data_IF_608617997300
#
_entry.id   IF_608617997300
#
_cell.length_a   1.000
_cell.length_b   1.000
_cell.length_c   1.000
_cell.angle_alpha   90.00
_cell.angle_beta   90.00
_cell.angle_gamma   90.00
#
_symmetry.space_group_name_H-M   'P 1'
#
loop_
_entity.id
_entity.type
_entity.pdbx_description
1 polymer ?
#
# COMPACT_ATOMS: atom_id res chain seq x y z
N UNK A 1 26.53 -6.09 -21.12
CA UNK A 1 26.59 -7.41 -19.89
C UNK A 1 24.81 -7.87 -20.24
N UNK A 2 25.12 -9.19 -20.47
CA UNK A 2 24.04 -10.25 -20.27
C UNK A 2 23.34 -10.14 -21.34
N UNK A 3 23.13 -11.29 -22.40
CA UNK A 3 22.07 -11.18 -23.19
C UNK A 3 20.60 -11.57 -22.75
N UNK A 4 20.18 -10.81 -22.56
CA UNK A 4 18.57 -9.95 -21.87
C UNK A 4 17.31 -11.61 -21.81
N UNK A 5 17.91 -12.22 -22.64
CA UNK A 5 17.29 -13.41 -22.80
C UNK A 5 18.03 -14.70 -21.83
N UNK A 6 18.70 -14.59 -21.07
CA UNK A 6 19.59 -15.06 -20.28
C UNK A 6 19.25 -15.07 -19.01
N UNK A 7 18.15 -13.56 -18.92
CA UNK A 7 17.70 -13.12 -17.43
C UNK A 7 16.32 -13.63 -17.20
N UNK A 8 15.65 -14.07 -18.14
CA UNK A 8 14.05 -14.77 -17.95
C UNK A 8 14.27 -15.45 -16.47
N UNK A 9 13.64 -14.60 -15.69
CA UNK A 9 13.02 -15.36 -14.47
C UNK A 9 12.45 -16.63 -13.80
N UNK A 10 11.41 -17.27 -15.21
CA UNK A 10 10.30 -17.90 -15.33
C UNK A 10 10.18 -18.44 -16.70
N UNK A 11 9.93 -19.03 -16.87
CA UNK A 11 9.47 -19.77 -18.58
C UNK A 11 8.00 -19.48 -18.99
N UNK A 12 7.00 -19.18 -18.08
CA UNK A 12 5.23 -18.97 -18.12
C UNK A 12 5.01 -18.33 -17.11
N UNK A 13 4.01 -18.03 -17.33
CA UNK A 13 3.15 -16.66 -16.73
C UNK A 13 2.41 -17.21 -14.92
N UNK A 14 2.98 -18.00 -13.97
CA UNK A 14 2.56 -18.72 -13.34
C UNK A 14 3.65 -17.44 -12.01
N UNK A 15 4.12 -16.71 -11.86
CA UNK A 15 5.12 -15.95 -11.38
C UNK A 15 4.66 -14.37 -11.23
N UNK A 16 4.01 -13.76 -10.60
CA UNK A 16 4.08 -12.33 -10.44
C UNK A 16 4.75 -11.20 -10.20
N UNK A 17 5.45 -10.72 -11.26
CA UNK A 17 6.49 -9.50 -10.75
C UNK A 17 6.33 -8.44 -11.62
N UNK A 18 6.04 -7.31 -10.39
CA UNK A 18 5.28 -6.01 -10.86
C UNK A 18 6.01 -5.39 -11.55
N UNK A 19 6.32 -4.93 -12.69
CA UNK A 19 7.04 -4.23 -14.05
C UNK A 19 6.49 -3.22 -14.80
N UNK A 20 6.89 -1.92 -13.77
CA UNK A 20 6.97 -0.61 -14.88
C UNK A 20 7.00 -0.53 -15.80
N UNK A 21 7.99 -1.19 -16.40
CA UNK A 21 8.96 -0.86 -17.73
C UNK A 21 7.88 -1.52 -19.06
N UNK A 22 7.42 -2.95 -18.33
CA UNK A 22 6.31 -3.85 -18.96
C UNK A 22 4.94 -2.37 -19.71
N UNK A 23 4.61 -1.44 -18.32
CA UNK A 23 3.74 -0.40 -18.77
C UNK A 23 3.94 0.82 -19.83
N UNK A 24 5.10 1.10 -19.89
CA UNK A 24 5.67 1.93 -20.40
C UNK A 24 5.65 0.95 -21.79
N UNK A 25 6.02 -0.45 -22.22
CA UNK A 25 5.64 -0.68 -23.78
C UNK A 25 4.49 -0.71 -23.77
N UNK A 26 3.36 -0.96 -22.74
CA UNK A 26 2.11 -0.88 -23.18
C UNK A 26 1.55 0.43 -24.02
N UNK A 27 2.35 1.55 -23.32
CA UNK A 27 1.94 2.46 -23.99
C UNK A 27 2.64 2.94 -25.09
N UNK A 28 4.02 2.17 -25.24
CA UNK A 28 4.33 2.52 -27.04
C UNK A 28 3.74 1.22 -28.00
N UNK A 29 2.86 0.16 -27.61
CA UNK A 29 2.04 -0.31 -28.16
C UNK A 29 0.88 0.48 -29.04
N UNK A 30 -0.12 1.07 -27.67
CA UNK A 30 -0.95 2.21 -27.81
C UNK A 30 -0.75 3.25 -29.20
N UNK A 31 0.38 3.70 -28.99
CA UNK A 31 0.89 4.83 -29.61
C UNK A 31 0.97 3.65 -31.49
N UNK A 32 1.71 3.05 -31.39
CA UNK A 32 2.12 2.21 -32.72
C UNK A 32 0.60 1.67 -33.49
N UNK A 33 -0.08 1.55 -32.77
CA UNK A 33 -1.58 0.98 -33.34
C UNK A 33 -2.38 2.03 -33.52
N UNK A 34 -2.86 3.15 -32.48
CA UNK A 34 -3.35 4.16 -32.62
C UNK A 34 -2.96 5.42 -33.64
N UNK A 35 -1.37 5.07 -34.25
CA UNK A 35 -0.57 6.61 -34.88
C UNK A 35 -0.84 7.72 -33.61
N UNK A 36 -1.13 8.00 -32.67
CA UNK A 36 -1.10 8.89 -31.47
C UNK A 36 -0.42 8.24 -30.31
N UNK A 37 0.27 9.93 -29.64
CA UNK A 37 1.13 9.73 -28.56
C UNK A 37 0.18 8.98 -27.77
N UNK A 38 0.53 8.18 -27.05
CA UNK A 38 0.07 7.52 -25.61
C UNK A 38 -1.15 8.93 -24.55
N UNK A 39 -0.51 9.74 -23.76
CA UNK A 39 -0.99 11.25 -23.74
C UNK A 39 -1.95 11.38 -24.73
N UNK A 40 -1.86 11.78 -25.78
CA UNK A 40 -2.66 12.11 -26.56
C UNK A 40 -3.95 11.23 -26.68
N UNK A 41 -3.73 9.76 -26.99
CA UNK A 41 -4.69 8.55 -26.50
C UNK A 41 -5.75 8.80 -25.60
N UNK A 42 -5.11 8.51 -24.46
CA UNK A 42 -5.45 8.41 -22.80
C UNK A 42 -6.72 9.73 -22.60
N UNK A 43 -5.93 11.31 -23.40
CA UNK A 43 -6.27 12.47 -23.21
C UNK A 43 -7.90 12.47 -23.75
N UNK A 44 -7.77 11.69 -25.09
CA UNK A 44 -8.76 11.69 -26.09
C UNK A 44 -10.24 10.50 -25.63
N UNK A 45 -9.68 9.35 -25.68
CA UNK A 45 -10.41 8.93 -25.68
C UNK A 45 -11.02 8.11 -23.74
N UNK A 46 -10.02 8.73 -22.68
CA UNK A 46 -11.10 8.08 -21.80
C UNK A 46 -10.86 9.35 -20.84
N UNK A 47 -10.17 10.38 -21.14
CA UNK A 47 -10.01 11.83 -19.67
C UNK A 47 -11.69 12.44 -20.25
N UNK A 48 -11.25 12.95 -21.48
CA UNK A 48 -12.57 13.91 -21.97
C UNK A 48 -13.67 13.13 -22.25
N UNK A 49 -14.26 11.90 -22.32
CA UNK A 49 -15.54 11.40 -22.29
C UNK A 49 -15.99 10.81 -20.47
N UNK A 50 -15.11 11.17 -19.94
CA UNK A 50 -15.10 10.95 -18.12
C UNK A 50 -15.41 12.33 -17.55
N UNK A 51 -15.04 13.54 -18.30
CA UNK A 51 -15.13 14.98 -18.18
C UNK A 51 -13.81 15.12 -16.90
N UNK A 52 -12.62 14.63 -17.48
CA UNK A 52 -11.58 14.79 -16.42
C UNK A 52 -10.90 15.62 -16.91
N UNK A 53 -11.19 17.18 -16.95
CA UNK A 53 -10.84 18.21 -17.46
C UNK A 53 -9.29 18.80 -16.65
N UNK A 54 -9.07 18.14 -15.38
CA UNK A 54 -8.10 18.49 -14.63
C UNK A 54 -7.27 17.74 -14.39
N UNK A 55 -7.33 16.88 -15.45
CA UNK A 55 -6.35 15.55 -15.56
C UNK A 55 -5.60 15.02 -16.30
N UNK A 56 -4.07 15.18 -16.23
CA UNK A 56 -3.06 15.66 -17.11
C UNK A 56 -1.85 14.85 -17.15
N UNK A 57 -0.83 14.55 -18.59
CA UNK A 57 0.01 14.68 -18.44
C UNK A 57 1.35 15.32 -18.55
N UNK A 58 1.10 16.87 -18.63
CA UNK A 58 1.53 17.63 -18.91
C UNK A 58 1.89 18.65 -17.54
N UNK A 59 3.10 18.71 -16.98
CA UNK A 59 3.41 19.04 -15.48
C UNK A 59 2.94 20.33 -15.77
N UNK A 60 3.01 21.22 -17.07
CA UNK A 60 3.04 23.01 -17.16
C UNK A 60 1.69 23.45 -16.49
N UNK A 61 0.70 22.39 -17.22
CA UNK A 61 -0.63 22.64 -16.75
C UNK A 61 -1.07 22.61 -15.09
N UNK A 62 -0.43 21.42 -14.58
CA UNK A 62 -0.44 22.16 -13.00
C UNK A 62 0.25 22.73 -12.37
N UNK A 63 1.48 23.16 -12.69
CA UNK A 63 1.92 24.45 -12.18
C UNK A 63 1.61 25.85 -12.54
N UNK A 64 0.69 25.92 -12.86
CA UNK A 64 -0.96 26.78 -13.23
C UNK A 64 -2.04 26.91 -12.46
N UNK A 65 -2.06 25.55 -11.88
CA UNK A 65 -3.06 25.67 -11.44
C UNK A 65 -3.01 26.01 -9.80
N UNK A 66 -3.85 26.88 -9.56
CA UNK A 66 -4.42 27.37 -8.60
C UNK A 66 -4.76 26.22 -6.95
N UNK A 67 -4.75 24.91 -7.51
CA UNK A 67 -5.62 23.90 -6.54
C UNK A 67 -4.58 22.70 -6.98
N UNK A 68 -3.44 23.16 -7.15
CA UNK A 68 -2.10 22.25 -7.39
C UNK A 68 -1.36 21.66 -6.02
N UNK A 69 -1.36 20.05 -5.68
CA UNK A 69 -0.71 20.13 -4.87
C UNK A 69 0.77 20.55 -4.64
N UNK A 70 1.65 20.37 -3.99
CA UNK A 70 3.04 20.73 -3.24
C UNK A 70 3.18 19.63 -2.93
N UNK A 71 3.89 18.17 -3.68
CA UNK A 71 4.64 17.06 -3.05
C UNK A 71 5.91 17.36 -2.21
N UNK A 72 5.50 16.17 -1.74
CA UNK A 72 6.67 16.29 0.18
C UNK A 72 7.47 15.10 -0.52
N UNK A 73 8.93 14.82 -0.12
CA UNK A 73 9.52 14.07 0.49
C UNK A 73 9.51 13.99 2.30
N UNK A 74 9.23 12.54 3.16
CA UNK A 74 9.86 12.52 3.87
C UNK A 74 10.95 12.60 4.16
N UNK A 75 11.72 13.58 5.80
CA UNK A 75 12.95 13.38 5.97
C UNK A 75 12.96 12.06 7.38
N UNK A 76 14.26 11.90 6.71
CA UNK A 76 14.42 11.06 8.54
C UNK A 76 14.15 11.11 9.89
N UNK A 77 13.74 12.70 10.08
CA UNK A 77 13.79 13.14 11.08
C UNK A 77 12.07 13.30 10.99
N UNK A 78 11.90 13.01 10.28
CA UNK A 78 9.86 13.33 10.35
C UNK A 78 9.41 14.35 9.73
N UNK A 79 10.37 15.43 9.22
CA UNK A 79 10.06 16.82 8.58
C UNK A 79 9.41 16.22 6.86
N UNK A 80 9.24 17.34 6.27
CA UNK A 80 9.06 17.09 5.14
C UNK A 80 9.78 18.03 4.14
N UNK A 81 10.18 18.08 2.88
CA UNK A 81 10.77 18.56 1.87
C UNK A 81 9.89 18.78 0.60
N UNK A 82 9.60 19.74 -0.01
CA UNK A 82 8.78 20.51 -0.83
C UNK A 82 9.68 19.46 -1.80
N UNK A 83 9.01 18.71 -2.91
CA UNK A 83 9.83 18.31 -4.20
C UNK A 83 8.41 18.49 -5.54
N UNK A 84 9.12 18.51 -6.62
CA UNK A 84 8.45 18.31 -8.22
C UNK A 84 7.88 17.21 -8.49
N UNK A 85 6.78 17.26 -8.90
CA UNK A 85 6.45 15.73 -9.61
C UNK A 85 7.44 15.25 -10.69
N UNK A 86 7.93 14.06 -10.57
CA UNK A 86 8.52 13.37 -11.57
C UNK A 86 7.99 13.26 -12.96
N UNK A 87 8.40 13.84 -13.70
CA UNK A 87 7.76 13.85 -15.16
C UNK A 87 8.75 13.88 -16.30
N UNK A 88 8.56 12.33 -16.57
CA UNK A 88 8.98 11.92 -17.99
C UNK A 88 8.08 11.15 -19.42
N UNK A 89 9.13 11.01 -20.29
CA UNK A 89 7.83 10.62 -21.41
C UNK A 89 7.88 9.28 -21.45
N UNK A 90 8.88 8.26 -20.27
CA UNK A 90 9.23 6.47 -20.27
C UNK A 90 8.10 6.58 -19.15
N UNK A 91 7.44 7.49 -17.91
CA UNK A 91 7.00 6.57 -16.68
C UNK A 91 5.54 7.61 -17.06
N UNK A 92 5.05 7.88 -18.31
CA UNK A 92 3.80 8.47 -18.46
C UNK A 92 2.76 7.06 -18.88
N UNK A 93 3.17 6.17 -19.09
CA UNK A 93 1.99 4.77 -19.09
C UNK A 93 1.88 4.30 -17.86
N UNK A 94 3.36 4.33 -17.22
CA UNK A 94 3.22 3.20 -15.90
C UNK A 94 2.77 4.42 -14.73
N UNK A 95 2.73 5.32 -14.31
CA UNK A 95 2.40 6.06 -13.60
C UNK A 95 2.37 7.84 -14.02
N UNK A 96 2.44 8.09 -14.76
CA UNK A 96 2.87 9.91 -15.18
C UNK A 96 1.37 10.38 -15.15
N UNK A 97 0.27 9.90 -15.33
CA UNK A 97 -1.42 10.57 -15.05
C UNK A 97 -1.03 11.86 -13.56
N UNK A 98 -1.49 12.82 -13.51
CA UNK A 98 -1.84 13.61 -12.06
C UNK A 98 -3.53 14.22 -12.45
N UNK A 99 -3.92 13.56 -11.19
CA UNK A 99 -5.42 13.69 -11.04
C UNK A 99 -5.93 14.33 -10.06
N UNK A 100 -7.28 14.53 -9.57
CA UNK A 100 -7.35 15.10 -8.70
C UNK A 100 -8.28 13.81 -7.91
N UNK A 101 -8.64 13.39 -6.62
CA UNK A 101 -9.74 12.74 -6.00
C UNK A 101 -10.81 12.82 -6.72
N UNK A 102 -11.21 13.73 -6.98
CA UNK A 102 -13.05 14.09 -7.56
C UNK A 102 -13.15 13.72 -8.94
N UNK A 103 -11.85 13.43 -9.87
CA UNK A 103 -11.73 13.60 -11.11
C UNK A 103 -11.60 11.83 -11.21
N UNK A 104 -11.13 11.17 -10.74
CA UNK A 104 -10.20 9.57 -10.30
C UNK A 104 -11.82 9.08 -9.62
N UNK A 105 -12.87 9.73 -9.25
CA UNK A 105 -13.74 8.97 -9.19
C UNK A 105 -14.98 8.38 -9.75
N UNK A 106 -14.49 9.51 -10.79
CA UNK A 106 -15.48 9.33 -12.40
C UNK A 106 -14.95 8.27 -13.13
N UNK A 107 -13.86 7.92 -13.32
CA UNK A 107 -13.18 6.86 -13.19
C UNK A 107 -13.69 5.46 -12.50
N UNK A 108 -13.38 5.77 -11.27
CA UNK A 108 -14.33 4.79 -10.19
C UNK A 108 -15.78 4.30 -10.85
N UNK A 109 -16.79 5.26 -10.97
CA UNK A 109 -18.18 5.22 -11.66
C UNK A 109 -18.42 4.58 -12.56
N UNK A 110 -17.03 4.69 -13.63
CA UNK A 110 -17.62 4.26 -15.58
C UNK A 110 -16.87 2.61 -14.38
N UNK A 111 -16.23 2.44 -13.75
CA UNK A 111 -15.88 1.06 -13.67
C UNK A 111 -16.71 -0.18 -12.66
N UNK A 112 -17.39 0.98 -11.82
CA UNK A 112 -18.70 0.54 -11.30
C UNK A 112 -20.04 0.09 -12.19
N UNK A 113 -20.04 1.24 -13.13
CA UNK A 113 -21.09 1.20 -14.38
C UNK A 113 -20.83 0.51 -15.39
N UNK A 114 -19.91 -0.81 -15.31
CA UNK A 114 -19.40 -1.72 -16.57
C UNK A 114 -18.93 -0.89 -17.85
N UNK A 115 -18.25 0.07 -17.72
CA UNK A 115 -18.03 1.01 -19.01
C UNK A 115 -18.63 2.48 -19.53
N UNK A 116 -19.63 2.38 -18.37
CA UNK A 116 -20.60 3.90 -18.87
C UNK A 116 -20.43 4.61 -17.36
N UNK A 117 -20.19 6.52 -17.89
CA UNK A 117 -20.19 7.44 -17.43
C UNK A 117 -21.12 8.27 -17.97
N UNK A 118 -22.07 8.75 -16.95
CA UNK A 118 -23.00 9.72 -16.99
C UNK A 118 -23.87 9.30 -19.08
N UNK A 119 -24.38 8.16 -19.13
CA UNK A 119 -24.66 7.66 -20.16
C UNK A 119 -24.16 7.54 -21.31
N UNK A 120 -22.26 8.05 -21.41
CA UNK A 120 -21.63 7.42 -22.49
C UNK A 120 -20.78 6.51 -22.23
N UNK A 121 -20.76 5.39 -23.33
CA UNK A 121 -19.95 4.25 -22.93
C UNK A 121 -18.41 4.43 -23.60
N UNK A 122 -17.47 4.86 -22.47
CA UNK A 122 -16.20 4.97 -22.41
C UNK A 122 -15.40 3.69 -22.74
N UNK A 123 -15.67 2.13 -22.51
CA UNK A 123 -15.29 1.11 -22.60
C UNK A 123 -16.38 0.14 -22.87
N UNK A 124 -15.49 -0.57 -23.77
CA UNK A 124 -16.46 -2.04 -24.14
C UNK A 124 -16.45 -2.72 -22.62
N UNK A 125 -17.91 -2.88 -22.11
CA UNK A 125 -18.62 -4.33 -21.16
C UNK A 125 -17.58 -4.90 -20.76
N UNK A 126 -17.30 -5.83 -21.97
CA UNK A 126 -16.78 -7.54 -21.99
C UNK A 126 -15.00 -6.89 -21.77
N UNK A 127 -14.86 -5.62 -22.46
CA UNK A 127 -12.77 -5.48 -22.03
C UNK A 127 -12.84 -5.01 -20.81
N UNK A 128 -13.54 -4.39 -20.11
CA UNK A 128 -13.49 -3.94 -18.39
C UNK A 128 -13.38 -5.82 -17.84
N UNK A 129 -14.73 -6.13 -18.12
CA UNK A 129 -14.35 -7.42 -17.37
C UNK A 129 -13.66 -8.50 -17.64
N UNK A 130 -13.04 -8.38 -18.25
CA UNK A 130 -11.38 -9.14 -18.52
C UNK A 130 -10.71 -8.42 -18.28
N UNK A 131 -10.23 -7.30 -17.68
CA UNK A 131 -8.94 -6.33 -17.23
C UNK A 131 -9.73 -6.73 -15.88
N UNK A 132 -10.69 -6.88 -14.89
CA UNK A 132 -10.59 -7.61 -13.37
C UNK A 132 -10.99 -8.93 -13.77
N UNK A 133 -10.60 -10.24 -14.37
CA UNK A 133 -10.38 -11.33 -14.29
C UNK A 133 -9.33 -11.66 -13.55
N UNK A 134 -8.90 -12.46 -12.25
CA UNK A 134 -7.89 -12.48 -11.56
C UNK A 134 -7.34 -14.12 -12.17
N UNK A 135 -5.98 -12.77 -12.93
CA UNK A 135 -4.99 -13.85 -13.68
C UNK A 135 -3.76 -14.81 -12.92
N UNK A 136 -3.46 -14.10 -11.94
CA UNK A 136 -2.22 -14.57 -11.31
C UNK A 136 -1.87 -13.69 -10.13
N UNK A 137 -1.60 -15.04 -9.17
CA UNK A 137 -1.73 -14.40 -8.12
C UNK A 137 -0.64 -13.64 -7.31
N UNK A 138 -1.21 -12.30 -6.32
CA UNK A 138 -0.41 -11.57 -6.42
C UNK A 138 0.78 -11.62 -4.74
N UNK A 139 1.71 -11.81 -5.07
CA UNK A 139 2.27 -12.72 -3.78
C UNK A 139 3.35 -12.08 -2.94
N UNK A 140 2.68 -10.36 -3.03
CA UNK A 140 3.58 -9.58 -1.84
C UNK A 140 3.69 -9.47 -0.49
N UNK A 141 4.34 -9.81 0.48
CA UNK A 141 4.38 -9.46 1.38
C UNK A 141 3.56 -8.92 2.26
N UNK A 142 3.43 -7.29 1.55
CA UNK A 142 2.04 -6.87 2.23
C UNK A 142 0.96 -6.85 1.75
N UNK A 143 0.78 -7.94 1.58
CA UNK A 143 -0.74 -8.29 1.35
C UNK A 143 -1.60 -7.93 2.80
N UNK A 144 -2.02 -6.88 2.47
CA UNK A 144 -2.70 -5.38 3.75
C UNK A 144 -4.29 -6.72 3.59
N UNK A 145 -5.26 -7.19 2.89
CA UNK A 145 -5.78 -8.19 2.93
C UNK A 145 -5.89 -9.92 2.75
N UNK A 146 -4.84 -9.92 1.97
CA UNK A 146 -4.52 -11.47 1.88
C UNK A 146 -5.25 -11.61 0.64
N UNK A 147 -4.77 -12.63 0.11
CA UNK A 147 -5.39 -13.61 -1.42
C UNK A 147 -5.44 -12.76 -2.63
N UNK A 148 -4.81 -11.61 -2.60
CA UNK A 148 -4.91 -10.64 -3.92
C UNK A 148 -4.42 -11.50 -5.57
N UNK A 149 -5.07 -11.09 -6.13
CA UNK A 149 -4.36 -11.31 -7.96
C UNK A 149 -4.37 -10.16 -8.50
N UNK A 150 -3.98 -10.21 -9.45
CA UNK A 150 -3.49 -9.11 -10.23
C UNK A 150 -4.50 -9.15 -12.15
N UNK A 151 -5.07 -8.90 -12.50
CA UNK A 151 -5.55 -8.34 -13.79
C UNK A 151 -5.12 -7.58 -14.53
N UNK A 152 -5.62 -7.11 -15.12
CA UNK A 152 -5.11 -6.15 -16.72
C UNK A 152 -5.07 -4.45 -15.79
N UNK A 153 -3.94 -4.07 -15.01
CA UNK A 153 -3.47 -3.02 -14.16
C UNK A 153 -4.58 -2.83 -12.90
N UNK A 154 -5.35 -3.70 -12.54
CA UNK A 154 -5.93 -3.81 -11.13
C UNK A 154 -5.42 -5.16 -9.94
N UNK A 155 -5.41 -4.85 -8.66
CA UNK A 155 -5.32 -5.71 -7.83
C UNK A 155 -7.06 -5.84 -7.64
N UNK A 156 -6.77 -7.38 -7.20
CA UNK A 156 -8.40 -7.92 -7.40
C UNK A 156 -8.30 -8.82 -6.04
N UNK A 157 -9.35 -8.82 -5.15
CA UNK A 157 -9.34 -9.18 -4.00
C UNK A 157 -10.79 -10.11 -3.70
N UNK A 158 -10.87 -11.31 -4.51
CA UNK A 158 -12.23 -12.09 -4.80
C UNK A 158 -12.89 -12.26 -2.60
N UNK A 159 -12.37 -12.05 -1.71
CA UNK A 159 -13.20 -11.90 -0.55
C UNK A 159 -12.50 -11.20 0.78
N UNK A 160 -12.59 -9.82 -0.29
CA UNK A 160 -12.87 -8.71 1.09
C UNK A 160 -13.83 -9.16 1.57
N UNK A 161 -14.04 -9.44 2.63
CA UNK A 161 -15.00 -9.87 3.73
C UNK A 161 -16.61 -9.83 3.00
N UNK A 162 -16.74 -10.92 2.27
CA UNK A 162 -17.47 -11.47 1.60
C UNK A 162 -18.08 -10.68 0.08
N UNK A 163 -17.16 -9.67 -0.04
CA UNK A 163 -17.11 -8.89 -1.60
C UNK A 163 -16.27 -9.29 -2.70
N UNK A 164 -16.39 -8.72 -3.92
CA UNK A 164 -14.83 -8.66 -4.71
C UNK A 164 -14.62 -7.07 -4.65
N UNK A 165 -13.32 -6.67 -4.15
CA UNK A 165 -12.17 -5.68 -3.64
C UNK A 165 -11.50 -5.39 -5.30
N UNK A 166 -12.06 -4.42 -6.35
CA UNK A 166 -11.34 -4.46 -7.17
C UNK A 166 -10.44 -2.66 -6.80
N UNK A 167 -9.20 -2.35 -6.79
CA UNK A 167 -8.39 -1.38 -6.87
C UNK A 167 -6.86 -1.55 -7.55
N UNK A 168 -6.27 -0.53 -6.93
CA UNK A 168 -4.75 0.17 -7.58
C UNK A 168 -4.38 0.80 -6.42
N UNK A 169 -2.93 1.10 -6.06
CA UNK A 169 -2.21 1.83 -5.23
C UNK A 169 -1.36 2.59 -6.19
N UNK A 170 -0.85 3.60 -5.63
CA UNK A 170 0.37 4.51 -6.00
C UNK A 170 1.17 4.87 -5.45
N UNK A 171 2.40 5.08 -5.76
CA UNK A 171 3.65 5.52 -5.35
C UNK A 171 4.35 6.42 -6.31
N UNK A 172 4.49 7.56 -6.16
CA UNK A 172 6.14 8.20 -6.87
C UNK A 172 7.03 9.39 -5.95
N UNK A 173 6.59 9.01 -4.82
CA UNK A 173 7.51 9.54 -3.86
C UNK A 173 6.78 10.49 -3.36
N UNK A 174 6.84 11.59 -3.77
CA UNK A 174 6.37 12.35 -3.83
C UNK A 174 4.36 12.60 -3.26
N UNK A 175 3.82 11.51 -3.74
CA UNK A 175 2.62 11.55 -3.77
C UNK A 175 2.59 10.25 -3.61
N UNK A 176 1.08 10.11 -3.38
CA UNK A 176 0.46 8.61 -3.30
C UNK A 176 -0.93 8.71 -3.35
N UNK A 177 -1.19 7.78 -4.00
CA UNK A 177 -2.83 7.31 -4.24
C UNK A 177 -3.18 5.94 -4.11
N UNK A 178 -4.94 6.13 -4.24
CA UNK A 178 -5.36 4.56 -4.17
C UNK A 178 -6.77 5.26 -4.86
N UNK A 179 -7.29 4.01 -5.39
CA UNK A 179 -8.71 4.10 -5.73
C UNK A 179 -8.51 2.70 -5.55
N UNK A 180 -10.36 2.40 -4.78
CA UNK A 180 -10.48 1.01 -4.83
C UNK A 180 -11.95 0.64 -4.68
N UNK A 181 -13.30 -0.22 -4.96
CA UNK A 181 -14.26 -0.28 -5.15
C UNK A 181 -15.02 -1.44 -4.79
N UNK A 182 -15.93 -1.97 -4.87
CA UNK A 182 -17.26 -2.77 -4.64
C UNK A 182 -18.52 -3.15 -5.81
N UNK A 183 -17.93 -3.67 -6.47
CA UNK A 183 -19.09 -3.07 -7.53
C UNK A 183 -20.33 -3.37 -7.56
N UNK A 184 -20.62 -5.10 -6.78
CA UNK A 184 -21.66 -5.35 -5.82
C UNK A 184 -22.29 -4.60 -4.73
N UNK A 185 -21.85 -3.63 -3.82
CA UNK A 185 -22.20 -2.33 -3.46
C UNK A 185 -22.42 -0.90 -3.95
N UNK A 186 -22.00 -1.11 -5.85
CA UNK A 186 -21.79 0.64 -5.85
C UNK A 186 -21.19 1.42 -5.12
N UNK A 187 -19.97 0.78 -4.68
CA UNK A 187 -19.47 1.44 -3.52
C UNK A 187 -18.14 1.99 -4.51
N UNK A 188 -17.61 3.39 -4.25
CA UNK A 188 -16.00 3.38 -4.06
C UNK A 188 -15.72 4.16 -3.34
N UNK A 189 -14.26 4.20 -3.37
CA UNK A 189 -13.28 5.01 -2.37
C UNK A 189 -12.29 5.62 -3.40
N UNK A 190 -11.84 6.99 -3.69
CA UNK A 190 -10.56 7.54 -3.94
C UNK A 190 -9.40 7.96 -2.63
N UNK A 191 -8.18 8.07 -2.62
CA UNK A 191 -7.80 8.33 -1.74
C UNK A 191 -6.43 8.79 -2.59
N UNK A 192 -6.03 10.15 -2.14
CA UNK A 192 -4.28 10.84 -2.74
C UNK A 192 -3.48 11.94 -1.21
N UNK A 193 -2.58 11.30 -1.13
CA UNK A 193 -1.80 12.29 -0.38
C UNK A 193 -0.83 12.79 -0.98
N UNK A 194 -0.06 14.20 -1.08
CA UNK A 194 1.42 14.70 -1.24
C UNK A 194 2.23 14.27 -0.85
N UNK A 195 2.61 12.64 -0.34
CA UNK A 195 4.31 12.48 -0.10
C UNK A 195 3.47 11.13 -0.44
N UNK A 196 4.62 10.39 0.43
CA UNK A 196 4.62 8.28 0.14
C UNK A 196 4.03 8.09 1.28
N UNK A 197 2.79 8.88 2.03
CA UNK A 197 2.07 8.46 2.62
C UNK A 197 1.07 6.69 2.74
N UNK A 198 0.59 6.30 3.43
CA UNK A 198 0.17 5.13 2.42
C UNK A 198 -1.44 5.31 2.19
N UNK A 199 -1.79 5.46 1.01
CA UNK A 199 -2.90 5.84 0.31
C UNK A 199 -3.88 4.72 0.51
N UNK A 200 -3.33 3.78 0.48
CA UNK A 200 -4.09 2.10 0.14
C UNK A 200 -4.40 2.07 1.25
N UNK A 201 -3.46 1.84 2.54
CA UNK A 201 -4.04 1.58 3.54
C UNK A 201 -5.30 2.99 4.09
N UNK A 202 -5.24 4.15 4.02
CA UNK A 202 -6.24 4.88 4.16
C UNK A 202 -7.79 4.72 3.34
N UNK A 203 -7.93 4.58 1.96
CA UNK A 203 -8.75 3.89 1.24
C UNK A 203 -9.48 2.74 1.80
N UNK A 204 -8.62 1.30 2.26
CA UNK A 204 -9.03 -0.11 2.45
C UNK A 204 -10.13 0.55 3.94
N UNK A 205 -9.15 1.47 5.21
CA UNK A 205 -9.84 1.78 6.00
C UNK A 205 -11.18 2.27 5.98
N UNK A 206 -11.35 3.61 5.47
CA UNK A 206 -12.42 3.90 4.45
C UNK A 206 -13.65 3.12 3.99
N UNK A 207 -13.47 2.09 3.14
CA UNK A 207 -14.01 1.17 3.03
C UNK A 207 -14.61 0.22 3.86
N UNK A 208 -13.43 -0.51 4.76
CA UNK A 208 -14.11 -0.78 6.08
C UNK A 208 -15.17 0.56 6.54
N UNK A 209 -14.55 0.90 7.23
CA UNK A 209 -16.02 1.94 7.55
C UNK A 209 -17.34 2.19 6.87
N UNK A 210 -17.05 2.60 5.77
CA UNK A 210 -18.38 2.50 4.65
C UNK A 210 -19.25 1.49 4.54
N UNK A 211 -18.68 -0.02 4.99
CA UNK A 211 -19.07 -0.87 4.94
C UNK A 211 -19.82 -1.75 6.45
N UNK A 212 -19.42 -1.04 7.39
CA UNK A 212 -19.61 -1.37 9.06
C UNK A 212 -18.19 -2.91 9.09
N UNK A 213 -17.69 -2.67 8.53
CA UNK A 213 -16.48 -4.19 8.61
C UNK A 213 -15.61 -3.32 9.51
N UNK A 214 -14.89 -3.87 11.17
CA UNK A 214 -14.07 -3.79 11.75
C UNK A 214 -12.74 -3.46 11.08
N UNK A 215 -11.75 -2.56 11.05
CA UNK A 215 -10.69 -2.20 9.88
C UNK A 215 -9.83 -3.01 10.73
N UNK A 216 -9.69 -3.76 12.11
CA UNK A 216 -8.90 -4.70 12.41
C UNK A 216 -9.12 -5.75 12.38
N UNK A 217 -10.00 -5.86 12.24
CA UNK A 217 -10.61 -7.31 11.79
C UNK A 217 -9.83 -7.86 10.23
N UNK A 218 -10.26 -6.88 9.74
CA UNK A 218 -9.94 -6.73 7.91
C UNK A 218 -8.57 -6.20 7.32
N UNK A 219 -7.97 -5.30 8.33
CA UNK A 219 -6.53 -5.19 7.57
C UNK A 219 -5.18 -5.62 8.42
N UNK A 220 -4.69 -6.50 7.94
CA UNK A 220 -3.62 -6.89 8.69
C UNK A 220 -2.49 -5.74 9.50
N UNK A 221 -2.44 -5.16 8.36
CA UNK A 221 -1.53 -3.43 8.87
C UNK A 221 -1.35 -2.90 10.21
N UNK A 222 -3.19 -2.69 10.10
CA UNK A 222 -4.30 -2.20 11.65
C UNK A 222 -4.11 -2.67 12.75
N UNK A 223 -4.24 -4.25 12.36
CA UNK A 223 -4.26 -4.88 13.52
C UNK A 223 -2.89 -4.86 14.14
N UNK A 224 -1.69 -5.49 13.06
CA UNK A 224 -0.21 -5.09 13.40
C UNK A 224 0.30 -3.71 14.29
N UNK A 225 -0.23 -2.71 13.78
CA UNK A 225 0.14 -1.37 14.15
C UNK A 225 -0.10 -0.90 15.32
N UNK A 226 -1.80 -2.03 15.49
CA UNK A 226 -1.86 -1.44 17.44
C UNK A 226 -1.81 -2.71 18.45
N UNK A 227 -1.31 -3.65 17.57
CA UNK A 227 -0.56 -4.36 18.46
C UNK A 227 0.77 -3.85 19.03
N UNK A 228 1.74 -3.10 17.83
CA UNK A 228 2.71 -2.68 17.89
C UNK A 228 2.75 -1.75 19.32
N UNK A 229 2.20 -0.59 19.07
CA UNK A 229 1.56 1.12 19.72
C UNK A 229 1.23 0.06 21.46
N UNK A 230 0.83 -0.90 21.65
CA UNK A 230 0.63 -1.71 23.24
C UNK A 230 2.18 -2.05 23.49
N UNK A 231 2.71 -2.96 22.98
CA UNK A 231 4.16 -3.63 22.84
C UNK A 231 4.99 -2.74 23.41
N UNK A 232 5.28 -1.29 22.04
CA UNK A 232 6.20 -0.83 22.03
C UNK A 232 6.73 0.18 23.73
N UNK A 233 7.83 0.24 24.31
CA UNK A 233 8.13 1.21 25.11
C UNK A 233 9.22 0.20 26.00
N UNK A 234 9.30 0.63 27.52
CA UNK A 234 10.49 0.25 28.50
C UNK A 234 9.88 -0.45 29.39
N UNK A 235 10.67 -1.86 29.61
CA UNK A 235 10.13 -2.84 30.15
C UNK A 235 11.43 -3.09 31.75
N UNK A 236 10.88 -3.88 32.72
CA UNK A 236 12.13 -3.75 33.45
C UNK A 236 11.68 -5.42 34.63
N UNK A 237 12.39 -6.50 34.86
CA UNK A 237 12.21 -7.07 36.26
C UNK A 237 11.54 -6.23 37.43
N UNK A 238 11.85 -7.53 38.32
CA UNK A 238 11.53 -6.84 39.56
C UNK A 238 12.67 -6.37 40.48
N UNK A 239 12.62 -5.16 40.94
CA UNK A 239 13.29 -3.88 41.16
C UNK A 239 14.29 -3.41 40.03
N UNK A 240 14.05 -3.93 38.92
CA UNK A 240 14.57 -3.20 38.00
C UNK A 240 16.28 -3.70 37.69
N UNK A 241 16.39 -4.84 37.99
CA UNK A 241 17.62 -5.57 37.78
C UNK A 241 17.91 -5.59 36.57
N UNK A 242 16.90 -6.37 35.52
CA UNK A 242 17.05 -5.85 33.80
C UNK A 242 16.26 -5.37 33.70
N UNK A 243 16.75 -4.68 31.97
CA UNK A 243 15.24 -3.47 31.42
C UNK A 243 15.79 -4.05 30.37
N UNK A 244 14.51 -3.95 29.68
CA UNK A 244 14.06 -4.32 28.22
C UNK A 244 14.00 -2.89 27.43
N UNK A 245 14.23 -2.73 26.18
CA UNK A 245 13.03 -1.59 25.78
C UNK A 245 12.44 -2.19 24.07
N UNK A 246 11.04 -2.23 24.07
CA UNK A 246 10.68 -3.31 22.55
C UNK A 246 10.36 -1.80 21.98
N UNK A 247 11.44 -1.91 20.87
CA UNK A 247 11.23 -0.72 19.60
C UNK A 247 10.34 -0.90 18.54
N UNK A 248 9.78 -0.40 17.91
CA UNK A 248 9.74 -0.51 16.17
C UNK A 248 10.87 -0.01 15.30
N UNK A 249 11.05 -0.75 14.42
CA UNK A 249 11.60 -0.16 13.30
C UNK A 249 11.11 -0.68 11.86
N UNK A 250 10.88 0.44 10.62
CA UNK A 250 9.91 0.13 10.18
C UNK A 250 8.61 -0.79 10.50
N UNK A 251 8.29 -2.10 9.72
CA UNK A 251 6.93 -3.15 9.65
C UNK A 251 7.80 -3.94 10.93
N UNK A 252 8.88 -3.67 11.76
CA UNK A 252 9.40 -5.07 12.51
C UNK A 252 9.91 -4.48 13.65
N UNK A 253 9.06 -5.51 14.97
CA UNK A 253 9.29 -5.30 16.26
C UNK A 253 10.69 -5.48 16.82
N UNK A 254 11.45 -5.02 17.72
CA UNK A 254 12.28 -5.43 18.71
C UNK A 254 12.64 -5.25 19.76
N UNK A 255 12.77 -6.48 20.65
CA UNK A 255 13.39 -6.39 21.99
C UNK A 255 14.79 -6.55 22.17
N UNK A 256 15.33 -5.03 22.45
CA UNK A 256 16.09 -4.89 23.40
C UNK A 256 16.82 -4.96 24.65
N UNK A 257 17.77 -5.86 25.21
CA UNK A 257 17.93 -6.56 26.43
C UNK A 257 19.05 -5.20 26.40
N UNK A 258 18.94 -4.64 27.81
CA UNK A 258 19.64 -3.02 28.18
C UNK A 258 20.60 -4.00 29.45
N UNK A 259 22.17 -3.06 29.33
CA UNK A 259 22.92 -3.73 30.48
C UNK A 259 23.79 -1.94 30.51
N UNK A 260 22.97 -0.98 31.71
CA UNK A 260 23.03 -0.01 32.15
C UNK A 260 21.79 0.49 31.19
N UNK A 261 22.91 1.86 30.42
CA UNK A 261 21.97 2.45 29.78
C UNK A 261 21.94 2.09 28.08
N UNK A 262 22.50 1.23 27.61
CA UNK A 262 22.98 0.67 26.90
C UNK A 262 22.46 -0.85 26.36
N UNK A 263 22.05 -0.95 25.11
CA UNK A 263 21.50 -2.32 24.92
C UNK A 263 22.24 -3.27 24.01
N UNK A 264 22.59 -4.42 25.23
CA UNK A 264 23.77 -5.35 25.26
C UNK A 264 22.85 -6.14 24.15
N UNK A 265 21.70 -6.06 23.65
CA UNK A 265 21.72 -7.11 22.70
C UNK A 265 19.68 -6.82 22.15
N UNK A 266 19.89 -6.97 20.65
CA UNK A 266 18.48 -6.09 20.02
C UNK A 266 18.66 -7.60 19.06
N UNK A 267 17.31 -8.11 19.18
CA UNK A 267 16.88 -8.99 18.88
C UNK A 267 14.93 -8.86 18.47
N UNK A 268 15.33 -9.18 16.71
CA UNK A 268 13.42 -9.38 16.16
C UNK A 268 12.74 -9.96 16.92
N UNK A 269 11.63 -9.27 17.42
CA UNK A 269 10.47 -9.70 18.01
C UNK A 269 9.60 -10.36 16.69
N UNK A 270 9.34 -11.19 16.63
CA UNK A 270 8.36 -11.70 14.96
C UNK A 270 6.94 -12.57 15.60
N UNK A 271 5.81 -12.41 14.78
CA UNK A 271 4.50 -13.13 15.30
C UNK A 271 4.78 -14.24 14.25
N UNK A 272 4.11 -15.57 14.92
CA UNK A 272 3.54 -16.64 14.05
C UNK A 272 2.34 -17.14 14.67
N UNK A 273 1.15 -16.72 14.06
CA UNK A 273 -0.15 -16.86 14.39
C UNK A 273 -0.39 -15.61 15.89
N UNK A 274 -0.75 -16.48 17.10
CA UNK A 274 -0.67 -15.92 18.19
C UNK A 274 0.46 -15.92 18.97
N UNK A 275 1.63 -16.65 18.63
CA UNK A 275 2.54 -16.94 18.94
C UNK A 275 3.58 -15.26 18.94
N UNK A 276 4.57 -15.38 19.79
CA UNK A 276 5.87 -14.56 19.76
C UNK A 276 6.60 -15.13 20.12
N UNK A 277 8.14 -14.72 18.98
CA UNK A 277 9.12 -15.06 19.33
C UNK A 277 10.37 -14.27 19.26
N UNK A 278 11.36 -14.18 19.88
CA UNK A 278 12.85 -13.29 19.28
C UNK A 278 13.22 -14.63 18.37
N UNK A 279 14.34 -13.87 17.36
CA UNK A 279 14.72 -14.54 16.33
C UNK A 279 15.91 -14.46 17.28
N UNK A 280 17.02 -15.54 17.27
CA UNK A 280 18.49 -15.81 17.94
C UNK A 280 19.09 -16.88 17.24
N UNK A 281 20.23 -15.92 15.66
CA UNK A 281 21.05 -17.09 14.86
C UNK A 281 20.17 -17.87 14.13
N UNK A 282 19.90 -19.32 14.11
CA UNK A 282 19.31 -19.96 13.62
C UNK A 282 18.08 -20.16 14.19
N UNK A 283 18.02 -20.12 15.94
CA UNK A 283 16.60 -20.40 16.32
C UNK A 283 15.60 -19.26 16.70
N UNK A 284 15.00 -19.97 17.72
CA UNK A 284 13.90 -18.69 17.79
C UNK A 284 13.48 -19.39 19.13
N UNK A 285 13.09 -18.14 20.07
CA UNK A 285 13.34 -18.04 21.29
C UNK A 285 11.94 -17.81 21.59
N UNK A 286 10.51 -18.49 22.46
CA UNK A 286 9.43 -18.12 22.46
C UNK A 286 9.34 -17.01 23.44
N UNK A 287 8.35 -15.86 23.24
CA UNK A 287 8.42 -14.88 24.19
C UNK A 287 6.77 -15.00 24.87
N UNK A 288 6.48 -15.17 25.93
CA UNK A 288 4.86 -15.31 26.35
C UNK A 288 4.63 -13.51 26.18
N UNK A 289 3.60 -13.22 25.74
CA UNK A 289 2.91 -11.63 25.72
C UNK A 289 1.72 -11.71 26.64
N UNK A 290 1.61 -11.46 28.05
CA UNK A 290 0.41 -11.23 28.83
C UNK A 290 -0.10 -9.99 28.78
N UNK A 291 -1.41 -9.30 28.53
CA UNK A 291 -2.17 -8.18 29.05
C UNK A 291 -3.13 -8.31 29.71
N UNK A 292 -3.21 -7.31 30.59
CA UNK A 292 -4.21 -7.39 31.67
C UNK A 292 -4.04 -6.31 32.83
N UNK A 293 -5.64 -5.65 32.80
CA UNK A 293 -5.98 -4.49 33.52
C UNK A 293 -4.99 -3.07 33.17
N UNK A 294 -4.51 -2.90 31.80
CA UNK A 294 -3.60 -2.16 31.35
C UNK A 294 -2.49 -2.26 31.58
N UNK A 295 -2.09 -3.52 31.80
CA UNK A 295 -0.16 -4.25 32.28
C UNK A 295 -0.18 -5.35 31.06
N UNK A 296 1.01 -4.84 30.51
CA UNK A 296 2.07 -5.13 29.47
C UNK A 296 2.98 -6.31 30.11
N UNK A 297 3.05 -7.63 29.83
CA UNK A 297 4.36 -8.56 30.61
C UNK A 297 5.08 -9.33 29.60
N UNK A 298 6.03 -9.22 29.30
CA UNK A 298 6.65 -10.28 28.58
C UNK A 298 7.42 -11.15 29.22
N UNK A 299 7.16 -12.54 28.89
CA UNK A 299 8.16 -13.61 29.51
C UNK A 299 9.26 -14.09 28.68
N UNK A 300 10.32 -13.83 29.15
CA UNK A 300 11.52 -14.09 27.89
C UNK A 300 12.66 -15.44 28.53
N UNK A 301 12.60 -16.26 28.71
CA UNK A 301 13.23 -17.46 29.02
C UNK A 301 12.90 -17.31 30.94
N UNK A 302 14.24 -17.16 31.39
CA UNK A 302 13.77 -17.20 33.12
C UNK A 302 13.39 -15.95 33.67
N UNK A 303 12.85 -15.02 32.65
CA UNK A 303 12.95 -13.45 33.44
C UNK A 303 11.62 -12.95 32.89
N UNK A 304 10.52 -11.65 33.85
CA UNK A 304 9.52 -11.69 33.66
C UNK A 304 9.58 -9.72 33.81
N UNK A 305 9.41 -9.27 32.21
CA UNK A 305 9.54 -7.99 31.96
C UNK A 305 8.01 -7.51 32.12
N UNK A 306 7.83 -6.04 33.14
CA UNK A 306 6.71 -5.61 33.14
C UNK A 306 7.03 -4.42 32.72
N UNK A 307 6.11 -3.48 31.62
CA UNK A 307 6.09 -2.33 31.21
C UNK A 307 5.61 -1.56 31.70
N UNK A 308 6.95 -0.36 32.22
CA UNK A 308 7.12 0.76 32.95
C UNK A 308 6.45 2.29 32.56
N UNK A 309 7.01 2.12 31.10
CA UNK A 309 6.77 3.26 30.29
C UNK A 309 5.74 2.65 28.68
N UNK A 310 5.34 3.78 28.45
CA UNK A 310 5.23 3.51 27.36
C UNK A 310 5.73 4.26 26.32
N UNK A 311 6.42 4.37 24.94
CA UNK A 311 6.93 4.75 24.13
C UNK A 311 6.03 5.99 23.70
N UNK A 312 6.65 7.83 24.06
CA UNK A 312 6.09 8.55 23.44
C UNK A 312 6.51 8.88 22.16
N UNK A 313 5.40 8.13 21.29
CA UNK A 313 5.41 8.13 19.77
C UNK A 313 5.12 9.47 19.56
#
# INVERSE_FOLDING_TARGET
INSASEERLSDEGDVFFYWNEGYALLGEIIQRVSGKKYTTYVTENILKPLGMSRSSFDRSVLDKDPDAMTGYLLTEKGGRKPQKFPAHPLVDAAGGLITSVSELSRFVSMCINKGVYKGNRVINRETLEKAFTPFVKHTLPSNLVGGDYYGYGFIINQNFQGYTLIGHGGNIGVSSAYFGFIPELSLGVTVACNSESPATLLGLYALCVLTGIDPESALTEVAFEKMCSKLTGKYATFNGVHKAIVTKDGPNLFLKLMEGETPSLSLPLVFEGNKAYLLWGSGKLEVKIVQSKGKTQLYVERNVYHKIEADSV
#
